data_IF_513420077874
#
_entry.id   IF_513420077874
#
_cell.length_a   1.000
_cell.length_b   1.000
_cell.length_c   1.000
_cell.angle_alpha   90.00
_cell.angle_beta   90.00
_cell.angle_gamma   90.00
#
_symmetry.space_group_name_H-M   'P 1'
#
loop_
_entity.id
_entity.type
_entity.pdbx_description
1 polymer ?
#
# COMPACT_ATOMS: atom_id res chain seq x y z
N UNK A 1 -1.53 -30.97 -2.21
CA UNK A 1 -2.43 -29.65 -1.79
C UNK A 1 -1.01 -28.14 -1.81
N UNK A 2 0.19 -28.19 -1.42
CA UNK A 2 0.71 -27.41 -1.27
C UNK A 2 0.90 -26.14 -1.82
N UNK A 3 0.85 -26.30 -3.44
CA UNK A 3 1.47 -24.81 -4.23
C UNK A 3 -0.08 -24.77 -4.33
N UNK A 4 -1.50 -25.13 -4.05
CA UNK A 4 -2.42 -24.38 -4.36
C UNK A 4 -2.84 -23.70 -2.71
N UNK A 5 -1.91 -24.07 -1.82
CA UNK A 5 -1.87 -23.02 -0.33
C UNK A 5 -1.12 -22.28 -0.82
N UNK A 6 0.12 -21.84 -0.81
CA UNK A 6 1.09 -20.99 -1.91
C UNK A 6 0.48 -20.02 -2.10
N UNK A 7 0.04 -20.78 -3.59
CA UNK A 7 -1.15 -19.63 -4.49
C UNK A 7 -2.12 -18.78 -3.71
N UNK A 8 -3.18 -19.75 -3.11
CA UNK A 8 -4.01 -19.05 -2.40
C UNK A 8 -3.40 -17.86 -1.60
N UNK A 9 -2.46 -18.06 -0.72
CA UNK A 9 -1.70 -17.42 0.23
C UNK A 9 -1.12 -16.08 -0.52
N UNK A 10 -0.46 -16.06 -1.47
CA UNK A 10 0.17 -15.00 -2.26
C UNK A 10 -1.48 -14.49 -2.89
N UNK A 11 -2.31 -14.79 -2.93
CA UNK A 11 -3.43 -14.12 -3.68
C UNK A 11 -4.44 -13.82 -2.27
N UNK A 12 -4.47 -13.87 -1.18
CA UNK A 12 -4.58 -13.02 -0.01
C UNK A 12 -3.93 -11.78 0.02
N UNK A 13 -2.78 -12.05 -0.06
CA UNK A 13 -1.77 -10.92 0.15
C UNK A 13 -1.71 -9.95 -0.80
N UNK A 14 -2.08 -10.31 -1.97
CA UNK A 14 -2.50 -9.12 -3.72
C UNK A 14 -3.51 -8.70 -2.71
N UNK A 15 -4.48 -9.28 -2.40
CA UNK A 15 -6.14 -8.40 -2.11
C UNK A 15 -5.35 -7.20 -0.91
N UNK A 16 -5.12 -8.13 0.34
CA UNK A 16 -4.95 -7.02 0.87
C UNK A 16 -3.93 -6.05 0.91
N UNK A 17 -2.80 -6.07 -0.27
CA UNK A 17 -2.17 -4.71 -0.83
C UNK A 17 -3.23 -4.12 -1.31
N UNK A 18 -3.41 -4.56 -2.49
CA UNK A 18 -4.36 -3.80 -3.26
C UNK A 18 -5.52 -3.23 -2.55
N UNK A 19 -6.15 -3.26 -1.63
CA UNK A 19 -7.24 -2.70 -0.69
C UNK A 19 -6.38 -1.39 0.24
N UNK A 20 -5.19 -2.03 0.56
CA UNK A 20 -4.43 -0.58 1.15
C UNK A 20 -3.99 0.53 0.58
N UNK A 21 -3.50 0.30 -0.57
CA UNK A 21 -2.74 1.06 -1.56
C UNK A 21 -4.03 1.71 -2.41
N UNK A 22 -5.28 1.37 -2.46
CA UNK A 22 -6.31 1.99 -2.85
C UNK A 22 -7.00 3.14 -1.28
N UNK A 23 -6.56 2.79 -0.49
CA UNK A 23 -6.76 3.23 0.34
C UNK A 23 -6.19 4.94 0.35
N UNK A 24 -5.18 4.37 0.85
CA UNK A 24 -4.13 5.54 1.31
C UNK A 24 -3.91 6.57 0.24
N UNK A 25 -4.20 5.93 -1.29
CA UNK A 25 -4.24 7.16 -2.61
C UNK A 25 -5.55 7.61 -2.37
N UNK A 26 -6.71 7.03 -1.83
CA UNK A 26 -7.87 8.16 -1.89
C UNK A 26 -7.86 8.82 -0.49
N UNK A 27 -7.47 8.56 0.56
CA UNK A 27 -7.26 9.48 1.86
C UNK A 27 -6.11 10.13 1.55
N UNK A 28 -5.06 10.87 0.94
CA UNK A 28 -4.14 11.31 1.11
C UNK A 28 -4.03 12.20 -0.34
N UNK A 29 -4.80 11.59 -1.59
CA UNK A 29 -4.74 12.40 -3.16
C UNK A 29 -6.11 12.98 -2.79
N UNK A 30 -7.11 12.34 -2.61
CA UNK A 30 -8.35 12.76 -2.82
C UNK A 30 -9.21 13.63 -1.70
N UNK A 31 -8.66 12.90 -0.27
CA UNK A 31 -9.45 13.38 1.05
C UNK A 31 -8.60 14.26 1.26
N UNK A 32 -7.75 14.50 1.27
CA UNK A 32 -6.65 15.95 1.61
C UNK A 32 -6.25 15.06 3.14
N UNK A 33 -6.29 13.81 3.54
CA UNK A 33 -5.94 13.22 4.85
C UNK A 33 -4.31 13.21 4.70
N UNK A 34 -3.38 13.88 5.42
CA UNK A 34 -2.09 14.29 5.52
C UNK A 34 -1.56 13.11 6.04
N UNK A 35 -0.63 12.16 6.03
CA UNK A 35 0.09 12.04 6.97
C UNK A 35 -0.50 10.15 6.67
N UNK A 36 -1.43 10.10 5.93
CA UNK A 36 -1.64 8.37 5.62
C UNK A 36 -0.46 7.66 5.24
N UNK A 37 -0.02 6.17 5.67
CA UNK A 37 1.07 5.49 5.29
C UNK A 37 0.17 4.06 4.41
N UNK A 38 0.80 3.14 4.18
CA UNK A 38 0.03 1.98 3.88
C UNK A 38 0.94 0.99 4.34
N UNK A 39 0.15 0.12 5.33
CA UNK A 39 0.69 -0.78 5.94
C UNK A 39 0.69 -2.77 5.43
N UNK A 40 1.01 -3.27 4.62
CA UNK A 40 1.14 -4.43 4.64
C UNK A 40 1.92 -5.01 5.03
N UNK A 41 1.20 -6.32 5.25
CA UNK A 41 1.73 -7.52 6.01
C UNK A 41 2.40 -8.45 5.11
N UNK A 42 3.52 -9.32 5.41
CA UNK A 42 3.78 -10.48 4.95
C UNK A 42 4.25 -9.82 3.25
N UNK A 43 4.31 -8.69 2.31
CA UNK A 43 5.03 -8.13 1.42
C UNK A 43 6.78 -8.31 1.51
N UNK A 44 7.23 -8.82 -0.18
CA UNK A 44 8.55 -8.71 -0.48
C UNK A 44 8.74 -8.56 -1.59
N UNK A 45 9.35 -8.17 -2.18
CA UNK A 45 10.17 -8.27 -3.34
C UNK A 45 9.25 -6.64 -4.05
N UNK A 46 8.60 -6.99 -5.35
CA UNK A 46 8.06 -5.88 -5.93
C UNK A 46 7.12 -5.47 -5.22
N UNK A 47 6.18 -6.24 -4.58
CA UNK A 47 5.08 -5.07 -3.94
C UNK A 47 5.54 -4.58 -2.69
N UNK A 48 6.73 -5.26 -1.94
CA UNK A 48 7.04 -4.09 -0.93
C UNK A 48 7.58 -2.93 -1.25
N UNK A 49 8.21 -2.74 -2.54
CA UNK A 49 8.95 -1.56 -3.39
C UNK A 49 7.84 -0.88 -4.11
N UNK A 50 6.82 -1.39 -4.55
CA UNK A 50 5.02 -0.69 -4.67
C UNK A 50 5.08 0.54 -3.24
N UNK A 51 4.78 -0.46 -2.04
CA UNK A 51 3.83 -0.02 -1.17
C UNK A 51 5.21 1.28 -0.38
N UNK A 52 6.28 0.98 -0.88
CA UNK A 52 7.32 2.12 0.10
C UNK A 52 7.20 3.44 -1.50
N UNK A 53 6.92 3.15 -2.20
CA UNK A 53 6.82 4.20 -3.42
C UNK A 53 5.32 4.69 -3.11
N UNK A 54 4.43 4.35 -2.66
CA UNK A 54 2.79 4.86 -2.75
C UNK A 54 2.97 5.48 -1.36
N UNK A 55 3.51 4.93 -0.35
CA UNK A 55 4.29 6.13 1.27
C UNK A 55 5.06 6.95 0.49
N UNK A 56 6.03 6.81 -0.05
CA UNK A 56 7.10 8.30 -0.50
C UNK A 56 6.10 9.46 -0.73
N UNK A 57 5.08 8.78 -2.26
CA UNK A 57 4.35 9.86 -2.52
C UNK A 57 3.32 10.08 -1.44
N UNK A 58 2.92 10.07 -0.71
CA UNK A 58 1.91 10.12 0.76
C UNK A 58 2.70 11.09 1.21
N UNK A 59 3.52 10.90 1.15
CA UNK A 59 4.96 11.80 2.49
C UNK A 59 4.97 12.84 1.70
N UNK A 60 5.41 12.90 0.62
CA UNK A 60 5.38 14.13 -0.36
C UNK A 60 4.63 14.88 -0.30
N UNK A 61 3.52 14.53 -0.66
CA UNK A 61 2.32 15.12 -0.67
C UNK A 61 1.84 15.90 0.72
N UNK A 62 2.04 15.38 2.11
CA UNK A 62 1.57 15.64 3.37
C UNK A 62 2.38 16.55 3.59
N UNK A 63 4.09 16.90 2.95
CA UNK A 63 5.06 17.88 3.10
C UNK A 63 4.92 19.21 2.07
N UNK A 64 4.53 18.90 0.96
CA UNK A 64 3.77 20.31 0.22
C UNK A 64 2.81 20.66 0.39
N UNK A 65 1.70 19.98 0.88
CA UNK A 65 0.45 21.18 1.89
C UNK A 65 1.10 21.68 3.29
N UNK A 66 1.97 21.02 4.14
CA UNK A 66 2.17 21.81 5.09
C UNK A 66 3.39 22.75 5.68
N UNK A 67 3.82 23.37 4.09
CA UNK A 67 5.49 24.08 4.14
C UNK A 67 4.38 24.82 2.89
#
# INVERSE_FOLDING_TARGET
LELKSTVNTMVDQLSSFADEVTRVAREVGTEGKLGGQAQVKGVSGTWRDLTDNVNSMASNLTSQVRN
#
